data_IF_609660957550
#
_entry.id   IF_609660957550
#
_cell.length_a   1.000
_cell.length_b   1.000
_cell.length_c   1.000
_cell.angle_alpha   90.00
_cell.angle_beta   90.00
_cell.angle_gamma   90.00
#
_symmetry.space_group_name_H-M   'P 1'
#
loop_
_entity.id
_entity.type
_entity.pdbx_description
1 polymer ?
#
# COMPACT_ATOMS: atom_id res chain seq x y z
N UNK A 1 -37.19 33.78 -18.49
CA UNK A 1 -37.45 32.84 -18.01
C UNK A 1 -36.31 31.59 -17.67
N UNK A 2 -34.95 31.48 -18.14
CA UNK A 2 -33.70 30.83 -18.39
C UNK A 2 -33.13 30.58 -17.26
N UNK A 3 -33.06 31.99 -16.38
CA UNK A 3 -32.66 31.83 -14.93
C UNK A 3 -32.84 31.12 -13.75
N UNK A 4 -34.63 30.45 -13.78
CA UNK A 4 -34.89 29.93 -13.26
C UNK A 4 -34.89 28.52 -13.16
N UNK A 5 -34.49 27.94 -14.15
CA UNK A 5 -34.00 26.71 -15.02
C UNK A 5 -33.27 26.26 -14.23
N UNK A 6 -31.89 27.16 -14.70
CA UNK A 6 -30.62 26.36 -13.49
C UNK A 6 -30.55 26.59 -12.10
N UNK A 7 -31.35 27.18 -11.54
CA UNK A 7 -31.70 27.36 -10.04
C UNK A 7 -32.26 26.03 -9.52
N UNK A 8 -33.08 25.70 -10.53
CA UNK A 8 -34.23 23.87 -10.26
C UNK A 8 -33.21 22.55 -10.55
N UNK A 9 -32.09 22.74 -11.77
CA UNK A 9 -31.29 21.72 -11.67
C UNK A 9 -30.11 21.76 -11.10
N UNK A 10 -29.42 23.14 -10.47
CA UNK A 10 -28.27 23.04 -9.90
C UNK A 10 -28.28 21.86 -8.30
N UNK A 11 -29.42 21.61 -7.87
CA UNK A 11 -29.65 20.74 -6.57
C UNK A 11 -29.32 19.31 -7.21
N UNK A 12 -29.66 19.13 -8.58
CA UNK A 12 -29.84 17.60 -9.14
C UNK A 12 -28.46 17.17 -9.52
N UNK A 13 -27.58 18.28 -9.97
CA UNK A 13 -26.24 18.25 -11.00
C UNK A 13 -25.49 18.06 -9.50
N UNK A 14 -25.27 18.33 -8.29
CA UNK A 14 -25.00 18.29 -7.01
C UNK A 14 -25.39 17.19 -6.16
N UNK A 15 -26.55 16.95 -5.77
CA UNK A 15 -26.55 15.30 -5.37
C UNK A 15 -26.26 14.44 -6.36
N UNK A 16 -26.17 14.52 -7.67
CA UNK A 16 -25.32 13.20 -8.50
C UNK A 16 -23.71 13.46 -8.21
N UNK A 17 -23.60 14.62 -7.96
CA UNK A 17 -22.15 14.75 -7.89
C UNK A 17 -21.69 13.89 -6.73
N UNK A 18 -22.04 14.23 -5.54
CA UNK A 18 -22.25 13.93 -3.77
C UNK A 18 -22.25 12.22 -3.95
N UNK A 19 -23.27 12.05 -4.70
CA UNK A 19 -23.19 10.11 -4.78
C UNK A 19 -21.97 9.78 -5.58
N UNK A 20 -21.56 10.25 -6.45
CA UNK A 20 -20.58 9.67 -7.07
C UNK A 20 -19.50 9.74 -5.94
N UNK A 21 -19.16 10.85 -5.20
CA UNK A 21 -17.81 11.18 -4.24
C UNK A 21 -18.07 10.53 -3.17
N UNK A 22 -19.61 10.08 -2.78
CA UNK A 22 -19.47 8.76 -1.89
C UNK A 22 -19.49 7.66 -2.38
N UNK A 23 -19.20 7.05 -3.29
CA UNK A 23 -18.97 6.17 -3.67
C UNK A 23 -17.17 6.13 -3.89
N UNK A 24 -16.57 6.17 -4.48
CA UNK A 24 -15.56 6.66 -4.23
C UNK A 24 -14.37 6.35 -3.34
N UNK A 25 -14.79 7.25 -1.92
CA UNK A 25 -14.91 7.09 -1.15
C UNK A 25 -15.14 5.41 -0.12
N UNK A 26 -16.17 5.41 -0.03
CA UNK A 26 -16.42 3.97 -0.10
C UNK A 26 -15.10 2.54 -0.97
N UNK A 27 -15.22 2.31 -1.76
CA UNK A 27 -14.23 1.61 -2.65
C UNK A 27 -12.76 2.24 -1.85
N UNK A 28 -12.65 3.19 -1.60
CA UNK A 28 -11.44 3.80 -0.99
C UNK A 28 -11.19 3.02 0.40
N UNK A 29 -12.31 2.82 1.15
CA UNK A 29 -12.06 2.32 2.56
C UNK A 29 -12.09 1.16 2.28
N UNK A 30 -12.90 -0.10 1.27
CA UNK A 30 -12.48 -1.29 1.13
C UNK A 30 -11.11 -1.41 0.71
N UNK A 31 -10.93 -0.85 -0.19
CA UNK A 31 -9.30 -1.47 -0.31
C UNK A 31 -8.49 -0.93 0.78
N UNK A 32 -8.46 -0.17 1.44
CA UNK A 32 -8.03 0.36 2.59
C UNK A 32 -8.16 -0.89 3.74
N UNK A 33 -9.05 -1.10 4.22
CA UNK A 33 -9.00 -2.23 4.95
C UNK A 33 -8.49 -4.07 4.40
N UNK A 34 -9.23 -3.79 2.89
CA UNK A 34 -8.42 -5.10 2.32
C UNK A 34 -6.89 -5.45 2.43
N UNK A 35 -5.91 -3.93 2.33
CA UNK A 35 -4.53 -3.53 2.08
C UNK A 35 -4.04 -4.17 3.60
N UNK A 36 -4.67 -3.72 4.70
CA UNK A 36 -4.13 -3.93 6.10
C UNK A 36 -4.51 -5.20 6.41
N UNK A 37 -5.38 -5.75 6.38
CA UNK A 37 -5.65 -6.86 6.20
C UNK A 37 -4.49 -8.37 5.81
N UNK A 38 -4.65 -7.92 4.65
CA UNK A 38 -3.88 -8.98 3.68
C UNK A 38 -2.50 -8.56 2.97
N UNK A 39 -2.53 -7.52 2.83
CA UNK A 39 -1.08 -7.50 1.54
C UNK A 39 0.01 -6.83 2.80
N UNK A 40 -0.47 -6.27 3.53
CA UNK A 40 0.68 -5.68 5.07
C UNK A 40 1.09 -6.91 5.60
N UNK A 41 0.30 -8.12 6.42
CA UNK A 41 0.63 -9.10 7.43
C UNK A 41 1.28 -9.94 6.05
N UNK A 42 0.60 -10.50 4.98
CA UNK A 42 1.12 -10.97 4.07
C UNK A 42 2.66 -10.87 3.49
N UNK A 43 3.04 -9.57 2.73
CA UNK A 43 4.44 -8.73 2.98
C UNK A 43 5.22 -9.15 4.10
N UNK A 44 5.18 -8.82 5.13
CA UNK A 44 5.78 -8.72 6.49
C UNK A 44 6.06 -10.32 6.53
N UNK A 45 5.12 -11.34 6.50
CA UNK A 45 5.77 -12.55 6.84
C UNK A 45 6.88 -12.96 5.42
N UNK A 46 6.45 -12.86 4.38
CA UNK A 46 7.38 -12.99 3.09
C UNK A 46 8.77 -12.31 3.88
N UNK A 47 9.00 -10.99 3.85
CA UNK A 47 10.09 -10.60 4.12
C UNK A 47 10.73 -10.89 5.22
N UNK A 48 9.85 -11.48 6.35
CA UNK A 48 10.67 -11.92 7.63
C UNK A 48 11.05 -13.22 7.07
N UNK A 49 10.80 -13.99 6.35
CA UNK A 49 11.24 -15.58 5.90
C UNK A 49 12.63 -15.23 5.16
N UNK A 50 12.30 -14.05 3.76
CA UNK A 50 13.76 -14.31 3.19
C UNK A 50 14.81 -13.28 4.21
N UNK A 51 14.74 -12.55 5.16
CA UNK A 51 15.55 -11.70 5.71
C UNK A 51 16.13 -13.08 7.00
N UNK A 52 15.32 -13.98 7.45
CA UNK A 52 15.71 -15.39 7.61
C UNK A 52 17.11 -15.97 6.45
N UNK A 53 16.36 -16.30 5.84
CA UNK A 53 17.05 -17.03 4.73
C UNK A 53 18.70 -15.98 4.38
N UNK A 54 18.37 -14.69 4.38
CA UNK A 54 19.58 -13.71 3.92
C UNK A 54 20.73 -13.88 5.14
N UNK A 55 20.05 -13.66 6.81
CA UNK A 55 20.80 -13.89 7.49
C UNK A 55 21.53 -14.94 7.78
N UNK A 56 20.79 -16.56 7.48
CA UNK A 56 21.81 -17.58 7.25
C UNK A 56 22.86 -17.96 6.24
N UNK A 57 22.28 -17.41 5.43
CA UNK A 57 23.04 -17.09 4.19
C UNK A 57 24.56 -16.56 4.91
N UNK A 58 24.40 -14.94 5.38
CA UNK A 58 25.12 -14.52 5.85
C UNK A 58 26.43 -15.37 6.91
N UNK A 59 25.59 -15.65 8.24
CA UNK A 59 26.46 -16.65 9.31
C UNK A 59 26.98 -17.70 8.71
N UNK A 60 26.64 -18.45 7.89
CA UNK A 60 27.28 -19.53 7.12
C UNK A 60 28.28 -19.49 5.86
N UNK A 61 28.72 -17.86 5.69
CA UNK A 61 29.91 -17.73 5.10
C UNK A 61 30.82 -17.81 5.29
N UNK A 62 31.05 -18.36 6.23
CA UNK A 62 32.51 -19.05 7.01
C UNK A 62 33.83 -18.12 6.50
N UNK A 63 33.78 -16.43 5.98
CA UNK A 63 34.83 -15.70 5.47
C UNK A 63 35.11 -16.03 4.16
N UNK A 64 34.12 -16.75 3.29
CA UNK A 64 33.49 -16.52 2.03
C UNK A 64 33.24 -14.64 1.77
N UNK A 65 33.38 -13.53 1.46
CA UNK A 65 33.35 -12.93 1.16
C UNK A 65 32.19 -12.45 -0.05
N UNK A 66 31.90 -13.24 -0.74
CA UNK A 66 30.61 -13.34 -1.90
C UNK A 66 29.58 -13.80 -1.25
N UNK A 67 29.56 -14.99 -0.37
CA UNK A 67 28.37 -15.76 0.16
C UNK A 67 28.08 -14.49 1.25
N UNK A 68 28.73 -13.87 2.00
CA UNK A 68 28.46 -12.97 3.16
C UNK A 68 27.85 -11.39 2.14
N UNK A 69 28.40 -11.14 1.06
CA UNK A 69 27.37 -10.04 0.62
C UNK A 69 26.00 -10.22 0.02
N UNK A 70 26.21 -11.63 -0.27
CA UNK A 70 24.88 -12.29 -1.03
C UNK A 70 23.47 -12.24 0.35
N UNK A 71 24.11 -12.58 1.00
CA UNK A 71 23.55 -12.62 2.65
C UNK A 71 23.14 -11.23 2.91
N UNK A 72 23.93 -10.17 2.49
CA UNK A 72 23.40 -8.83 3.00
C UNK A 72 22.78 -8.00 1.99
N UNK A 73 22.42 -8.57 0.41
CA UNK A 73 21.67 -8.22 -0.19
C UNK A 73 20.32 -8.53 -0.16
N UNK A 74 20.24 -10.16 0.35
CA UNK A 74 18.75 -10.61 0.61
C UNK A 74 18.51 -9.80 1.69
N UNK A 75 19.04 -9.73 2.70
CA UNK A 75 18.52 -8.69 3.84
C UNK A 75 17.96 -7.62 3.19
N UNK A 76 18.83 -6.83 2.57
CA UNK A 76 18.64 -5.61 2.18
C UNK A 76 16.73 -5.15 1.11
N UNK A 77 17.32 -6.00 0.57
CA UNK A 77 15.96 -6.10 -0.65
C UNK A 77 14.86 -6.82 0.22
N UNK A 78 14.79 -7.72 1.05
CA UNK A 78 13.84 -7.82 1.93
C UNK A 78 13.44 -6.31 2.93
N UNK A 79 14.39 -5.66 3.29
CA UNK A 79 14.04 -4.56 3.90
C UNK A 79 13.21 -3.76 3.38
N UNK A 80 14.10 -3.83 2.08
CA UNK A 80 13.03 -2.14 0.84
C UNK A 80 12.04 -2.94 0.50
N UNK A 81 11.66 -4.06 0.05
CA UNK A 81 9.97 -4.38 -0.23
C UNK A 81 9.06 -4.25 1.16
N UNK A 82 9.76 -4.56 2.57
CA UNK A 82 8.56 -3.84 3.38
C UNK A 82 8.65 -2.54 3.69
N UNK A 83 9.61 -1.56 3.64
CA UNK A 83 9.63 -0.17 3.39
C UNK A 83 8.46 -0.14 2.13
N UNK A 84 8.73 -0.41 0.97
CA UNK A 84 8.04 0.06 -0.08
C UNK A 84 6.54 -0.44 0.10
N UNK A 85 5.95 -1.12 0.68
CA UNK A 85 4.63 -1.77 1.59
C UNK A 85 4.17 -0.98 2.63
N UNK A 86 5.05 -0.37 3.18
CA UNK A 86 4.49 0.92 4.15
C UNK A 86 4.33 2.04 3.24
N UNK A 87 5.36 2.53 2.46
CA UNK A 87 5.03 3.76 1.70
C UNK A 87 3.86 3.47 1.03
N UNK A 88 3.23 2.29 0.50
CA UNK A 88 1.90 2.00 -0.19
C UNK A 88 0.86 2.48 0.81
N UNK A 89 0.84 1.72 1.93
CA UNK A 89 -0.24 2.05 3.10
C UNK A 89 -0.28 3.42 3.22
N UNK A 90 0.68 4.54 3.07
CA UNK A 90 0.50 5.88 3.50
C UNK A 90 -0.29 6.31 2.20
N UNK A 91 0.35 6.50 0.70
CA UNK A 91 -0.53 6.59 -0.23
C UNK A 91 -1.75 6.19 -0.38
N UNK A 92 -2.24 5.28 -0.01
CA UNK A 92 -3.84 5.03 0.52
C UNK A 92 -4.62 5.77 1.41
N UNK A 93 -3.69 5.81 2.85
CA UNK A 93 -4.39 7.05 3.46
C UNK A 93 -4.53 8.25 2.92
N UNK A 94 -3.66 8.86 2.31
CA UNK A 94 -3.48 10.39 1.89
C UNK A 94 -4.63 10.31 0.95
N UNK A 95 -4.60 9.38 0.22
CA UNK A 95 -5.70 9.46 -0.96
C UNK A 95 -7.42 9.48 -0.08
N UNK A 96 -7.67 8.78 1.06
CA UNK A 96 -9.15 8.52 1.20
C UNK A 96 -9.07 9.34 2.71
N UNK A 97 -8.43 10.34 2.96
CA UNK A 97 -8.75 11.13 3.85
C UNK A 97 -8.92 12.55 3.41
#
# INVERSE_FOLDING_TARGET
MEKIIYLLTLPMIALAAEDNAQDIKQLGDEVYKWYRHLLLPLGAVLAGVVIIIGGITYAASGGDASKAQKGKELIFSAISGLILLICAALIINTIIS
#
